data_IF_467297255447
#
_entry.id   IF_467297255447
#
_cell.length_a   1.000
_cell.length_b   1.000
_cell.length_c   1.000
_cell.angle_alpha   90.00
_cell.angle_beta   90.00
_cell.angle_gamma   90.00
#
_symmetry.space_group_name_H-M   'P 1'
#
loop_
_entity.id
_entity.type
_entity.pdbx_description
1 polymer ?
#
# COMPACT_ATOMS: atom_id res chain seq x y z
N UNK A 1 -5.15 13.82 43.47
CA UNK A 1 -4.42 12.92 42.87
C UNK A 1 -4.73 13.36 41.67
N UNK A 2 -4.51 15.01 40.86
CA UNK A 2 -4.82 15.13 39.82
C UNK A 2 -4.23 14.73 38.02
N UNK A 3 -3.34 13.54 38.60
CA UNK A 3 -2.36 12.94 37.37
C UNK A 3 -2.76 12.29 36.51
N UNK A 4 -3.76 11.93 37.21
CA UNK A 4 -4.22 10.32 36.01
C UNK A 4 -4.83 10.41 35.07
N UNK A 5 -5.93 12.01 34.65
CA UNK A 5 -6.01 11.92 33.82
C UNK A 5 -5.48 13.33 32.61
N UNK A 6 -4.64 14.21 33.39
CA UNK A 6 -3.33 14.66 33.08
C UNK A 6 -2.33 14.24 32.50
N UNK A 7 -2.03 12.87 32.70
CA UNK A 7 -1.01 11.95 32.38
C UNK A 7 -1.24 11.45 31.32
N UNK A 8 -2.49 10.82 31.05
CA UNK A 8 -2.76 10.26 29.70
C UNK A 8 -2.77 11.15 28.64
N UNK A 9 -3.13 12.09 28.69
CA UNK A 9 -3.20 13.55 27.68
C UNK A 9 -1.81 13.83 27.39
N UNK A 10 -0.95 14.01 28.34
CA UNK A 10 0.33 14.17 28.43
C UNK A 10 1.51 13.56 27.35
N UNK A 11 1.13 11.94 27.87
CA UNK A 11 2.04 10.69 26.80
C UNK A 11 1.07 10.50 25.41
N UNK A 12 -0.13 11.21 25.61
CA UNK A 12 -0.98 11.16 23.97
C UNK A 12 -1.50 12.52 23.80
N UNK A 13 -0.58 13.62 23.38
CA UNK A 13 -1.05 14.61 22.93
C UNK A 13 -1.83 14.58 22.08
N UNK A 14 -2.38 14.00 21.34
CA UNK A 14 -3.57 13.69 20.51
C UNK A 14 -4.81 12.71 20.59
N UNK A 15 -4.42 12.51 21.91
CA UNK A 15 -5.88 11.73 22.71
C UNK A 15 -7.17 11.71 22.73
N UNK A 16 -7.39 13.22 22.60
CA UNK A 16 -8.48 14.10 22.52
C UNK A 16 -9.51 13.64 20.41
N UNK A 17 -8.91 13.28 20.54
CA UNK A 17 -9.03 12.71 18.87
C UNK A 17 -9.78 10.97 18.56
N UNK A 18 -9.34 10.13 19.95
CA UNK A 18 -9.20 9.20 20.36
C UNK A 18 -10.88 8.41 21.17
N UNK A 19 -11.68 8.10 20.81
CA UNK A 19 -12.71 7.67 21.76
C UNK A 19 -12.40 7.11 22.90
N UNK A 20 -11.29 5.73 22.96
CA UNK A 20 -10.99 5.07 24.28
C UNK A 20 -10.96 6.25 25.23
N UNK A 21 -10.35 7.15 24.81
CA UNK A 21 -9.89 8.08 25.60
C UNK A 21 -11.23 8.38 27.16
N UNK A 22 -12.30 8.49 26.59
CA UNK A 22 -13.32 9.72 26.87
C UNK A 22 -14.09 7.99 27.83
N UNK A 23 -13.62 7.24 27.86
CA UNK A 23 -14.19 5.65 28.00
C UNK A 23 -13.16 5.72 29.39
N UNK A 24 -12.26 5.33 29.12
CA UNK A 24 -10.74 5.63 30.19
C UNK A 24 -11.24 6.53 31.23
N UNK A 25 -11.37 7.97 31.09
CA UNK A 25 -11.51 9.16 31.47
C UNK A 25 -12.68 9.01 32.42
N UNK A 26 -13.74 8.22 32.10
CA UNK A 26 -15.24 7.92 32.84
C UNK A 26 -15.11 7.08 33.73
N UNK A 27 -14.07 5.63 33.19
CA UNK A 27 -13.44 5.04 34.44
C UNK A 27 -12.79 5.09 35.80
N UNK A 28 -11.93 6.22 35.03
CA UNK A 28 -11.38 7.19 36.50
C UNK A 28 -12.00 7.64 37.17
N UNK A 29 -13.14 8.50 36.92
CA UNK A 29 -13.87 9.32 37.63
C UNK A 29 -14.31 8.52 38.36
N UNK A 30 -15.47 7.30 37.75
CA UNK A 30 -16.32 6.24 38.84
C UNK A 30 -15.66 5.96 39.87
N UNK A 31 -14.21 5.89 39.14
CA UNK A 31 -13.02 4.60 40.79
C UNK A 31 -13.30 5.54 41.56
N UNK A 32 -13.30 7.15 41.54
CA UNK A 32 -13.17 8.06 42.21
C UNK A 32 -14.22 8.67 43.31
N UNK A 33 -15.27 8.09 42.95
CA UNK A 33 -16.51 8.69 43.29
C UNK A 33 -17.33 9.92 42.43
N UNK A 34 -16.79 9.97 41.57
CA UNK A 34 -17.28 11.26 40.41
C UNK A 34 -17.93 11.20 39.63
N UNK A 35 -19.62 10.71 39.93
CA UNK A 35 -20.49 10.17 39.00
C UNK A 35 -20.86 11.31 38.29
N UNK A 36 -20.67 12.17 38.34
CA UNK A 36 -21.63 13.35 37.33
C UNK A 36 -20.54 13.45 36.26
N UNK A 37 -19.12 13.52 36.47
CA UNK A 37 -17.84 13.69 35.86
C UNK A 37 -17.67 12.23 34.85
N UNK A 38 -17.83 11.09 35.49
CA UNK A 38 -17.85 9.74 34.81
C UNK A 38 -19.09 9.49 33.88
N UNK A 39 -20.04 10.21 34.15
CA UNK A 39 -21.66 10.21 33.14
C UNK A 39 -21.39 11.04 32.01
N UNK A 40 -20.57 12.48 32.37
CA UNK A 40 -20.51 12.88 31.60
C UNK A 40 -19.70 12.17 30.16
N UNK A 41 -18.14 11.60 30.51
CA UNK A 41 -17.69 11.26 30.21
C UNK A 41 -18.00 10.30 29.22
N UNK A 42 -18.91 9.22 29.89
CA UNK A 42 -19.25 8.08 29.59
C UNK A 42 -20.60 8.74 27.99
N UNK A 43 -21.30 9.29 28.51
CA UNK A 43 -22.05 10.12 27.06
C UNK A 43 -20.75 10.57 26.07
N UNK A 44 -19.87 11.34 26.34
CA UNK A 44 -18.96 12.22 25.29
C UNK A 44 -18.69 10.32 24.20
N UNK A 45 -18.22 8.98 25.44
CA UNK A 45 -17.88 8.20 24.75
C UNK A 45 -18.68 7.79 23.57
N UNK A 46 -20.19 7.47 24.26
CA UNK A 46 -21.23 6.76 23.18
C UNK A 46 -21.55 7.86 22.32
N UNK A 47 -21.89 8.75 21.88
CA UNK A 47 -21.96 10.05 21.19
C UNK A 47 -20.95 10.27 19.96
N UNK A 48 -18.79 9.99 20.04
CA UNK A 48 -18.01 10.03 19.63
C UNK A 48 -17.58 9.48 19.02
N UNK A 49 -17.87 7.66 19.82
CA UNK A 49 -17.02 6.57 19.78
C UNK A 49 -17.09 5.89 17.99
N UNK A 50 -18.26 5.99 17.79
CA UNK A 50 -18.61 5.69 16.01
C UNK A 50 -17.45 6.21 15.13
N UNK A 51 -16.29 6.58 15.83
CA UNK A 51 -15.29 7.35 14.52
C UNK A 51 -14.23 7.11 14.24
N UNK A 52 -14.18 5.59 15.60
CA UNK A 52 -12.70 5.43 15.54
C UNK A 52 -12.17 3.83 14.66
N UNK A 53 -13.77 3.29 14.57
CA UNK A 53 -13.55 2.04 13.70
C UNK A 53 -14.08 3.05 12.27
N UNK A 54 -13.15 3.28 11.58
CA UNK A 54 -13.64 3.95 9.98
C UNK A 54 -14.53 2.89 9.62
N UNK A 55 -15.75 2.91 8.91
CA UNK A 55 -16.59 1.94 8.37
C UNK A 55 -16.43 1.11 7.41
N UNK A 56 -14.50 1.02 6.83
CA UNK A 56 -13.64 -0.09 5.91
C UNK A 56 -14.15 -1.07 7.35
N UNK A 57 -14.12 -1.35 8.23
CA UNK A 57 -13.77 -3.28 8.41
C UNK A 57 -15.42 -3.70 9.02
N UNK A 58 -16.54 -2.85 8.73
CA UNK A 58 -17.48 -3.97 8.47
C UNK A 58 -17.81 -5.34 7.70
N UNK A 59 -17.70 -6.15 7.95
CA UNK A 59 -17.79 -7.54 7.57
C UNK A 59 -16.05 -8.19 6.48
N UNK A 60 -15.00 -8.23 7.53
CA UNK A 60 -14.02 -8.17 7.08
C UNK A 60 -13.33 -9.45 7.74
N UNK A 61 -12.82 -10.88 7.70
CA UNK A 61 -12.88 -12.27 7.89
C UNK A 61 -11.95 -11.35 8.94
N UNK A 62 -10.83 -10.48 9.09
CA UNK A 62 -10.22 -10.33 10.06
C UNK A 62 -10.48 -8.66 10.96
N UNK A 63 -12.16 -8.75 11.08
CA UNK A 63 -13.04 -7.66 11.97
C UNK A 63 -11.89 -8.08 13.15
N UNK A 64 -11.08 -7.27 14.31
CA UNK A 64 -10.23 -7.11 14.75
C UNK A 64 -11.31 -7.83 16.19
N UNK A 65 -10.94 -8.79 17.29
CA UNK A 65 -11.49 -9.25 18.27
C UNK A 65 -11.88 -8.27 19.36
N UNK A 66 -11.24 -6.69 19.24
CA UNK A 66 -11.74 -5.04 19.06
C UNK A 66 -12.90 -4.50 19.36
N UNK A 67 -13.33 -5.11 18.20
CA UNK A 67 -15.17 -4.98 17.89
C UNK A 67 -15.64 -5.23 19.42
N UNK A 68 -15.53 -6.81 19.25
CA UNK A 68 -16.40 -6.89 20.30
C UNK A 68 -16.31 -6.86 22.12
N UNK A 69 -14.72 -6.39 22.22
CA UNK A 69 -14.33 -5.68 23.69
C UNK A 69 -15.01 -3.88 23.59
N UNK A 70 -15.39 -3.08 22.07
CA UNK A 70 -16.07 -1.78 21.91
C UNK A 70 -16.66 -2.26 22.24
N UNK A 71 -17.67 -3.30 21.96
CA UNK A 71 -19.44 -3.13 21.86
C UNK A 71 -19.76 -3.43 23.43
N UNK A 72 -18.98 -4.33 24.41
CA UNK A 72 -19.20 -4.57 26.35
C UNK A 72 -18.90 -2.96 26.53
N UNK A 73 -18.07 -1.98 25.80
CA UNK A 73 -17.51 -1.14 26.42
C UNK A 73 -18.91 -0.02 26.50
N UNK A 74 -19.45 -0.25 25.31
CA UNK A 74 -20.59 0.38 25.08
C UNK A 74 -21.98 0.47 26.01
N UNK A 75 -21.96 -0.99 25.82
CA UNK A 75 -23.46 -1.72 26.84
C UNK A 75 -22.89 -1.19 28.07
N UNK A 76 -21.45 -1.45 28.52
CA UNK A 76 -20.99 -0.91 30.13
C UNK A 76 -21.66 0.94 29.82
N UNK A 77 -21.19 1.30 29.47
CA UNK A 77 -21.52 2.93 29.60
C UNK A 77 -23.00 3.29 29.36
N UNK A 78 -23.30 2.74 28.66
CA UNK A 78 -24.85 2.80 28.38
C UNK A 78 -25.28 2.35 29.94
N UNK A 79 -25.76 1.13 30.53
CA UNK A 79 -25.82 0.49 31.49
C UNK A 79 -25.49 1.40 32.76
N UNK A 80 -23.90 2.30 33.08
CA UNK A 80 -24.21 3.06 34.01
C UNK A 80 -24.49 4.13 34.01
N UNK A 81 -24.82 4.66 32.44
CA UNK A 81 -25.97 5.91 32.61
C UNK A 81 -27.22 5.51 33.00
N UNK A 82 -27.84 4.57 32.85
CA UNK A 82 -29.25 4.14 33.67
C UNK A 82 -29.27 3.26 34.88
N UNK A 83 -27.85 3.70 35.57
CA UNK A 83 -27.99 3.65 36.94
C UNK A 83 -27.49 1.78 37.32
N UNK A 84 -27.46 1.18 36.47
CA UNK A 84 -26.89 -0.14 36.80
C UNK A 84 -25.69 -0.61 36.87
N UNK A 85 -25.14 -1.14 37.95
CA UNK A 85 -24.37 -1.90 38.31
C UNK A 85 -23.70 -3.03 37.47
N UNK A 86 -22.08 -3.56 37.25
CA UNK A 86 -21.93 -3.97 36.05
C UNK A 86 -20.30 -4.42 36.53
N UNK A 87 -20.07 -5.77 36.17
CA UNK A 87 -18.60 -5.92 36.07
C UNK A 87 -17.98 -4.80 35.20
N UNK A 88 -16.87 -4.01 34.83
CA UNK A 88 -16.38 -2.83 33.76
C UNK A 88 -15.62 -4.31 33.41
N UNK A 89 -16.12 -4.29 31.92
CA UNK A 89 -15.26 -4.76 30.99
C UNK A 89 -13.94 -4.60 30.74
N UNK A 90 -12.85 -5.35 30.28
CA UNK A 90 -11.56 -4.95 30.34
C UNK A 90 -11.24 -4.31 28.98
N UNK A 91 -10.16 -3.35 29.55
CA UNK A 91 -9.95 -2.26 28.70
C UNK A 91 -9.40 -2.44 27.44
N UNK A 92 -9.82 -1.82 26.23
CA UNK A 92 -9.70 -2.07 24.69
C UNK A 92 -8.30 -1.53 24.96
N UNK A 93 -6.91 -2.58 24.37
CA UNK A 93 -5.27 -2.19 24.11
C UNK A 93 -5.63 -1.24 23.81
N UNK A 94 -4.17 -0.36 23.28
CA UNK A 94 -4.24 1.05 22.96
C UNK A 94 -3.99 0.69 21.27
N UNK A 95 -5.30 1.06 20.63
CA UNK A 95 -5.37 0.89 18.95
C UNK A 95 -3.98 1.37 18.44
N UNK A 96 -3.15 0.45 18.30
CA UNK A 96 -2.04 0.80 17.27
C UNK A 96 -2.67 1.57 15.85
N UNK A 97 -2.33 2.62 15.81
CA UNK A 97 -2.30 3.67 14.77
C UNK A 97 -2.37 2.67 13.52
N UNK A 98 -3.20 2.44 12.56
CA UNK A 98 -2.83 1.76 11.30
C UNK A 98 -2.71 2.70 10.56
N UNK A 99 -1.86 2.56 9.63
CA UNK A 99 -1.53 2.93 8.31
C UNK A 99 -2.28 2.30 6.81
N UNK A 100 -2.78 3.76 6.35
CA UNK A 100 -3.66 3.38 5.20
C UNK A 100 -2.70 3.66 3.91
N UNK A 101 -2.08 2.35 3.52
CA UNK A 101 -1.82 2.39 2.39
C UNK A 101 -2.35 2.48 0.90
N UNK A 102 -1.46 2.83 -0.12
CA UNK A 102 -2.22 3.01 -1.30
C UNK A 102 -1.82 2.47 -2.12
N UNK A 103 -2.89 1.41 -3.32
CA UNK A 103 -2.96 0.52 -4.58
C UNK A 103 -1.40 1.19 -5.33
N UNK A 104 -0.72 0.39 -5.39
CA UNK A 104 0.59 0.39 -5.74
C UNK A 104 1.76 1.01 -5.19
N UNK A 105 1.50 1.43 -3.97
CA UNK A 105 2.80 0.96 -2.96
C UNK A 105 3.26 0.44 -2.79
N UNK A 106 4.87 0.19 -3.28
CA UNK A 106 5.79 -1.02 -2.99
C UNK A 106 5.49 -1.63 -1.76
N UNK A 107 5.29 -2.79 -1.30
CA UNK A 107 5.39 -3.34 -0.09
C UNK A 107 4.11 -4.24 0.04
N UNK A 108 3.34 -3.89 -0.65
CA UNK A 108 1.88 -4.01 -0.04
C UNK A 108 1.07 -4.75 -1.55
N UNK A 109 0.41 -5.68 -0.81
CA UNK A 109 -0.10 -5.76 -2.30
C UNK A 109 -1.70 -5.16 -3.18
N UNK A 110 -2.45 -5.16 -1.80
CA UNK A 110 -3.93 -3.81 -2.65
C UNK A 110 -4.26 -3.49 -1.10
N UNK A 111 -5.08 -2.46 -1.38
CA UNK A 111 -5.94 -1.66 -0.11
C UNK A 111 -6.45 -3.03 0.93
N UNK A 112 -6.36 -3.15 2.06
CA UNK A 112 -7.11 -3.89 3.00
C UNK A 112 -8.36 -4.50 2.48
N UNK A 113 -9.49 -3.20 2.20
CA UNK A 113 -10.99 -3.32 1.75
C UNK A 113 -11.39 -4.11 0.82
N UNK A 114 -10.30 -4.25 -0.13
CA UNK A 114 -10.30 -5.68 -1.32
C UNK A 114 -10.02 -6.63 -1.09
N UNK A 115 -9.25 -7.22 0.08
CA UNK A 115 -8.25 -8.05 0.42
C UNK A 115 -9.85 -9.81 0.28
N UNK A 116 -10.76 -9.17 0.80
CA UNK A 116 -12.19 -10.01 1.37
C UNK A 116 -12.51 -10.61 -0.37
N UNK A 117 -12.09 -9.39 -1.17
CA UNK A 117 -13.47 -10.05 -2.87
C UNK A 117 -12.20 -10.52 -3.70
N UNK A 118 -12.97 -11.10 -4.54
CA UNK A 118 -12.37 -11.42 -5.81
C UNK A 118 -12.88 -10.28 -6.60
N UNK A 119 -11.40 -9.27 -7.18
CA UNK A 119 -11.45 -8.07 -7.46
C UNK A 119 -10.73 -8.31 -9.17
N UNK A 120 -11.00 -7.98 -9.74
CA UNK A 120 -10.02 -7.22 -11.32
C UNK A 120 -9.83 -6.18 -11.50
N UNK A 121 -8.25 -5.95 -11.11
CA UNK A 121 -8.16 -4.74 -11.37
C UNK A 121 -7.09 -4.46 -12.73
N UNK A 122 -7.54 -3.10 -13.69
CA UNK A 122 -7.13 -3.06 -14.71
C UNK A 122 -6.32 -1.92 -14.55
N UNK A 123 -4.60 -2.12 -15.17
CA UNK A 123 -4.12 -0.83 -14.77
C UNK A 123 -3.58 -0.70 -16.16
N UNK A 124 -3.74 0.93 -16.76
CA UNK A 124 -3.01 1.23 -18.17
C UNK A 124 -2.03 2.13 -17.78
N UNK A 125 -0.91 1.83 -18.52
CA UNK A 125 0.57 2.72 -18.32
C UNK A 125 1.23 2.77 -19.05
N UNK A 126 1.79 4.02 -19.70
CA UNK A 126 2.87 4.18 -20.67
C UNK A 126 4.57 3.92 -20.16
N UNK A 127 5.12 3.47 -20.80
CA UNK A 127 6.60 3.44 -20.60
C UNK A 127 7.45 3.63 -21.84
N UNK A 128 8.78 3.65 -21.55
CA UNK A 128 10.07 3.93 -22.20
C UNK A 128 10.27 2.26 -22.68
N UNK A 129 10.30 1.88 -23.86
CA UNK A 129 10.90 0.64 -24.27
C UNK A 129 12.58 1.11 -25.14
N UNK A 130 13.12 -0.07 -24.47
CA UNK A 130 14.25 -0.28 -25.46
C UNK A 130 14.84 0.80 -26.37
N UNK A 131 15.81 1.60 -26.25
CA UNK A 131 16.10 3.01 -27.19
C UNK A 131 15.16 4.06 -27.24
N UNK A 132 14.35 4.09 -26.02
CA UNK A 132 13.57 5.32 -26.26
C UNK A 132 12.65 5.80 -26.57
N UNK A 133 12.11 5.00 -27.35
CA UNK A 133 10.89 5.20 -27.74
C UNK A 133 9.25 4.93 -26.80
N UNK A 134 8.29 5.35 -27.40
CA UNK A 134 7.17 5.50 -26.01
C UNK A 134 6.11 4.39 -26.65
N UNK A 135 6.44 3.32 -25.48
CA UNK A 135 5.09 2.26 -25.77
C UNK A 135 3.88 2.45 -24.40
N UNK A 136 3.07 1.73 -24.45
CA UNK A 136 2.10 1.46 -24.01
C UNK A 136 1.41 -0.20 -23.08
N UNK A 137 1.00 0.01 -21.97
CA UNK A 137 0.82 -1.45 -21.88
C UNK A 137 -0.66 -1.45 -20.98
N UNK A 138 -1.62 -2.59 -20.60
CA UNK A 138 -2.47 -2.91 -19.89
C UNK A 138 -2.18 -3.93 -19.03
N UNK A 139 -2.08 -3.94 -17.56
CA UNK A 139 -1.50 -5.17 -16.51
C UNK A 139 -3.48 -5.28 -15.92
N UNK A 140 -3.82 -6.70 -16.14
CA UNK A 140 -5.16 -6.96 -14.79
C UNK A 140 -4.40 -8.18 -14.40
N UNK A 141 -5.10 -7.64 -12.90
CA UNK A 141 -4.35 -8.37 -11.74
C UNK A 141 -5.75 -9.03 -11.12
N UNK A 142 -5.80 -10.30 -11.22
CA UNK A 142 -6.98 -11.13 -10.92
C UNK A 142 -6.08 -11.85 -9.01
N UNK A 143 -7.15 -11.84 -8.21
CA UNK A 143 -7.22 -12.01 -6.43
C UNK A 143 -7.73 -13.73 -6.65
N UNK A 144 -7.12 -14.74 -6.14
CA UNK A 144 -7.88 -16.19 -6.13
C UNK A 144 -8.27 -17.02 -4.80
N UNK A 145 -7.73 -16.07 -3.92
CA UNK A 145 -7.88 -15.99 -2.19
C UNK A 145 -7.35 -15.14 -2.04
N UNK A 146 -7.63 -14.91 0.05
CA UNK A 146 -7.22 -13.38 0.14
C UNK A 146 -5.31 -13.30 0.36
N UNK A 147 -4.64 -14.20 0.00
CA UNK A 147 -2.98 -14.77 -0.14
C UNK A 147 -2.71 -14.44 -1.07
N UNK A 148 -3.40 -14.98 -2.34
CA UNK A 148 -2.89 -15.32 -3.37
C UNK A 148 -3.22 -14.73 -4.58
N UNK A 149 -2.48 -13.96 -5.45
CA UNK A 149 -3.01 -13.29 -6.49
C UNK A 149 -2.21 -13.03 -7.60
N UNK A 150 -2.36 -13.29 -8.98
CA UNK A 150 -1.81 -12.95 -9.97
C UNK A 150 -2.36 -11.76 -10.60
N UNK A 151 -0.80 -10.96 -11.68
CA UNK A 151 -1.44 -10.56 -13.08
C UNK A 151 -0.77 -11.21 -14.19
N UNK A 152 -1.25 -10.43 -15.43
CA UNK A 152 -1.15 -10.66 -16.90
C UNK A 152 -0.65 -9.40 -17.79
N UNK A 153 0.36 -9.19 -17.85
CA UNK A 153 0.41 -7.57 -18.35
C UNK A 153 1.07 -7.72 -19.54
N UNK A 154 -0.09 -7.29 -21.02
CA UNK A 154 0.43 -6.78 -22.24
C UNK A 154 1.15 -5.67 -22.35
N UNK A 155 1.95 -5.39 -22.86
CA UNK A 155 2.88 -4.01 -23.37
C UNK A 155 3.50 -3.84 -24.66
N UNK A 156 3.14 -2.99 -25.73
CA UNK A 156 3.75 -2.76 -26.58
C UNK A 156 3.85 -1.62 -27.26
N UNK A 157 5.11 -1.58 -27.85
CA UNK A 157 5.95 -0.25 -28.45
C UNK A 157 6.17 -0.45 -29.56
N UNK A 158 6.66 0.42 -30.59
CA UNK A 158 6.73 0.08 -31.91
C UNK A 158 7.18 -1.30 -32.39
N UNK A 159 8.14 -0.84 -31.69
CA UNK A 159 9.54 -2.59 -32.22
C UNK A 159 9.27 -3.49 -31.06
N UNK A 160 8.97 -3.67 -30.11
CA UNK A 160 8.15 -4.40 -29.32
C UNK A 160 7.17 -4.73 -28.29
N UNK A 161 6.97 -6.10 -28.42
CA UNK A 161 5.54 -6.34 -27.84
C UNK A 161 6.27 -7.25 -26.16
N UNK A 162 5.31 -6.99 -25.61
CA UNK A 162 5.68 -7.98 -24.34
C UNK A 162 4.31 -8.61 -23.84
N UNK A 163 4.58 -10.05 -22.59
CA UNK A 163 3.32 -10.26 -22.27
C UNK A 163 4.35 -10.74 -21.19
N UNK A 164 3.93 -10.35 -19.93
CA UNK A 164 4.07 -10.91 -18.41
C UNK A 164 3.28 -11.58 -17.53
N UNK A 165 3.07 -12.45 -16.88
CA UNK A 165 3.01 -12.56 -15.72
C UNK A 165 3.97 -13.00 -14.38
N UNK A 166 3.09 -12.58 -13.29
CA UNK A 166 3.60 -12.30 -12.43
C UNK A 166 2.90 -12.62 -11.12
N UNK A 167 3.30 -13.24 -9.78
CA UNK A 167 2.69 -13.48 -8.68
C UNK A 167 3.18 -12.64 -7.45
N UNK A 168 2.49 -12.01 -7.12
CA UNK A 168 3.22 -11.06 -6.06
C UNK A 168 2.62 -11.81 -4.58
N UNK A 169 3.86 -12.24 -3.48
CA UNK A 169 3.51 -13.26 -2.69
C UNK A 169 4.13 -12.09 -1.77
N UNK A 170 3.02 -11.61 -0.44
CA UNK A 170 3.49 -11.01 0.67
C UNK A 170 3.89 -11.63 1.89
N UNK A 171 5.96 -11.66 1.83
CA UNK A 171 6.47 -11.77 2.39
C UNK A 171 6.16 -11.83 4.37
N UNK A 172 6.12 -10.36 4.77
CA UNK A 172 5.88 -9.90 6.03
C UNK A 172 4.87 -8.75 5.68
N UNK A 173 3.94 -8.80 6.42
CA UNK A 173 3.27 -7.45 6.46
C UNK A 173 3.01 -7.70 8.88
N UNK A 174 3.33 -6.11 8.87
CA UNK A 174 3.17 -5.78 10.79
C UNK A 174 1.60 -5.79 10.78
N UNK A 175 0.89 -6.32 11.61
CA UNK A 175 -0.10 -6.24 12.07
C UNK A 175 -1.22 -4.79 11.85
N UNK A 176 0.06 -3.98 12.20
CA UNK A 176 -0.81 -2.54 11.81
C UNK A 176 -0.11 -1.84 10.33
N UNK A 177 0.40 -2.68 9.33
CA UNK A 177 0.64 -2.34 8.22
C UNK A 177 1.25 -0.95 8.43
N UNK A 178 2.55 -1.01 9.48
CA UNK A 178 3.15 -0.30 9.17
C UNK A 178 4.42 -0.76 8.41
N UNK A 179 4.88 -1.73 8.19
CA UNK A 179 5.92 -2.61 7.36
C UNK A 179 4.90 -3.44 6.29
N UNK A 180 5.58 -3.31 5.09
CA UNK A 180 5.17 -4.38 4.22
C UNK A 180 6.36 -4.91 3.22
N UNK A 181 6.62 -6.36 3.03
CA UNK A 181 7.57 -6.72 2.26
C UNK A 181 6.75 -8.02 1.35
N UNK A 182 7.17 -7.77 -0.14
CA UNK A 182 6.56 -8.22 -0.93
C UNK A 182 7.24 -9.00 -1.94
N UNK A 183 7.76 -10.41 -2.46
CA UNK A 183 7.85 -10.84 -3.46
C UNK A 183 7.26 -10.65 -4.70
N UNK A 184 7.78 -10.84 -6.11
CA UNK A 184 6.92 -10.93 -7.10
C UNK A 184 7.70 -12.03 -8.40
N UNK A 185 7.80 -12.74 -8.28
CA UNK A 185 8.62 -13.75 -9.40
C UNK A 185 7.57 -13.55 -10.33
N UNK A 186 8.48 -13.05 -11.70
CA UNK A 186 7.75 -13.07 -13.05
C UNK A 186 7.99 -13.88 -13.90
N UNK A 187 7.39 -13.91 -15.24
CA UNK A 187 8.16 -14.39 -16.26
C UNK A 187 7.43 -13.74 -17.69
N UNK A 188 8.16 -13.68 -18.59
CA UNK A 188 7.44 -12.25 -19.36
C UNK A 188 8.26 -12.99 -20.70
N UNK A 189 7.38 -12.90 -21.90
CA UNK A 189 7.46 -13.58 -23.39
C UNK A 189 7.46 -12.12 -24.17
N UNK A 190 8.78 -11.56 -25.40
CA UNK A 190 9.03 -10.79 -25.15
C UNK A 190 9.26 -10.84 -27.09
N UNK A 191 8.60 -10.01 -27.58
CA UNK A 191 8.75 -9.89 -29.12
C UNK A 191 9.53 -8.93 -29.55
N UNK A 192 10.39 -8.87 -30.47
CA UNK A 192 11.19 -7.71 -30.69
C UNK A 192 10.73 -7.68 -32.71
N UNK A 193 10.41 -6.54 -32.79
CA UNK A 193 10.06 -6.52 -34.32
C UNK A 193 11.00 -5.32 -34.68
N UNK A 194 11.97 -5.58 -35.29
CA UNK A 194 12.82 -4.61 -36.05
C UNK A 194 14.00 -3.97 -35.30
N UNK A 195 14.36 -3.91 -34.50
CA UNK A 195 15.05 -2.63 -33.63
C UNK A 195 16.21 -2.61 -34.02
N UNK A 196 16.43 -1.42 -34.87
CA UNK A 196 18.17 -1.53 -34.95
C UNK A 196 19.07 -0.53 -34.14
N UNK A 197 19.75 -1.16 -33.53
CA UNK A 197 20.85 -0.52 -33.01
C UNK A 197 21.53 0.38 -33.18
N UNK A 198 22.18 1.66 -32.47
CA UNK A 198 23.16 2.33 -33.43
C UNK A 198 24.17 1.87 -33.49
N UNK A 199 24.93 1.93 -35.11
CA UNK A 199 25.78 1.46 -35.63
C UNK A 199 25.58 -0.48 -36.15
N UNK A 200 24.38 -0.68 -35.81
CA UNK A 200 24.54 -1.82 -36.62
C UNK A 200 23.58 -2.23 -37.78
N UNK A 201 24.37 -2.88 -38.68
CA UNK A 201 23.80 -3.08 -40.12
C UNK A 201 22.92 -3.98 -40.16
N UNK A 202 22.11 -4.41 -39.52
CA UNK A 202 21.20 -5.32 -39.54
C UNK A 202 20.26 -5.45 -38.24
N UNK A 203 18.82 -5.56 -39.07
CA UNK A 203 17.67 -5.20 -37.86
C UNK A 203 17.70 -6.81 -36.74
N UNK A 204 17.46 -6.45 -35.81
CA UNK A 204 17.44 -7.27 -34.50
C UNK A 204 15.53 -7.89 -34.82
N UNK A 205 15.41 -9.06 -35.31
CA UNK A 205 14.38 -9.83 -34.93
C UNK A 205 14.11 -10.64 -34.05
N UNK A 206 13.24 -11.34 -33.15
CA UNK A 206 13.36 -12.39 -32.86
C UNK A 206 12.44 -12.51 -31.08
N UNK A 207 12.00 -13.69 -30.64
CA UNK A 207 11.45 -14.27 -29.28
C UNK A 207 12.16 -14.54 -28.48
N UNK A 208 12.25 -13.75 -27.15
CA UNK A 208 12.89 -14.52 -25.95
C UNK A 208 12.07 -14.46 -24.79
N UNK A 209 12.25 -15.38 -23.84
CA UNK A 209 11.88 -15.42 -22.75
C UNK A 209 12.32 -14.96 -20.84
N UNK A 210 11.88 -13.76 -20.76
CA UNK A 210 13.02 -13.49 -19.49
C UNK A 210 12.22 -13.97 -18.10
N UNK A 211 12.90 -13.89 -17.61
CA UNK A 211 12.30 -14.61 -16.18
C UNK A 211 12.83 -13.62 -15.08
N UNK A 212 11.94 -13.18 -13.63
CA UNK A 212 13.33 -12.56 -12.42
C UNK A 212 12.24 -12.47 -11.41
N UNK A 213 12.76 -11.38 -10.78
CA UNK A 213 11.92 -11.44 -9.47
C UNK A 213 12.20 -9.76 -8.91
N UNK A 214 10.64 -9.52 -8.42
CA UNK A 214 10.93 -8.00 -7.88
C UNK A 214 10.81 -8.31 -6.63
N UNK A 215 11.74 -7.69 -5.52
CA UNK A 215 10.95 -7.64 -4.19
C UNK A 215 10.82 -6.41 -3.84
N UNK A 216 10.10 -5.95 -3.06
CA UNK A 216 9.46 -4.40 -2.79
C UNK A 216 9.02 -4.36 -0.89
N UNK A 217 9.10 -3.50 -0.74
CA UNK A 217 9.44 -2.99 0.94
C UNK A 217 8.74 -1.47 0.73
N UNK A 218 7.73 -1.41 1.72
CA UNK A 218 6.93 -0.19 1.85
C UNK A 218 7.06 -0.36 3.69
N UNK A 219 7.52 1.17 4.34
CA UNK A 219 7.63 1.73 5.17
C UNK A 219 7.16 2.99 5.63
N UNK A 220 6.34 3.23 6.64
CA UNK A 220 5.65 3.53 7.17
C UNK A 220 6.39 4.66 8.17
N UNK A 221 6.73 5.70 8.14
CA UNK A 221 7.32 6.44 9.46
C UNK A 221 6.34 7.52 10.26
N UNK A 222 5.03 7.95 9.24
CA UNK A 222 4.16 8.94 9.70
C UNK A 222 1.92 8.05 9.59
N UNK A 223 1.68 8.53 9.80
CA UNK A 223 0.48 7.71 8.74
C UNK A 223 0.55 8.81 6.86
N UNK A 224 0.79 9.62 7.48
CA UNK A 224 0.83 10.25 5.78
C UNK A 224 2.39 10.38 5.37
N UNK A 225 3.42 10.01 5.61
CA UNK A 225 4.69 9.88 5.73
C UNK A 225 5.58 8.28 5.25
N UNK A 226 5.73 7.54 4.02
CA UNK A 226 6.31 6.42 4.22
C UNK A 226 7.26 6.22 3.30
N UNK A 227 8.66 4.94 3.48
CA UNK A 227 9.44 4.60 2.31
C UNK A 227 8.85 4.10 1.39
N UNK A 228 8.61 3.66 0.54
CA UNK A 228 8.54 2.68 -0.45
C UNK A 228 9.82 2.46 -1.35
N UNK A 229 10.43 0.96 -1.71
CA UNK A 229 11.25 0.83 -2.54
C UNK A 229 11.16 -0.47 -3.00
N UNK A 230 11.81 -0.85 -4.22
CA UNK A 230 11.58 -2.17 -4.88
C UNK A 230 12.54 -2.12 -5.49
N UNK A 231 13.41 -3.52 -5.96
CA UNK A 231 14.46 -3.94 -7.17
C UNK A 231 13.97 -5.42 -7.45
N UNK A 232 14.19 -5.00 -9.11
CA UNK A 232 14.36 -6.26 -10.11
C UNK A 232 14.81 -6.34 -10.49
N UNK A 233 14.75 -7.65 -10.75
CA UNK A 233 15.95 -8.74 -11.05
C UNK A 233 15.92 -9.47 -12.17
N UNK A 234 16.23 -8.92 -13.40
CA UNK A 234 15.95 -10.18 -14.61
C UNK A 234 17.17 -11.01 -14.81
N UNK A 235 16.40 -12.21 -15.08
CA UNK A 235 17.07 -13.60 -15.25
C UNK A 235 18.34 -13.24 -16.51
N UNK A 236 17.98 -12.14 -17.44
CA UNK A 236 18.37 -12.05 -19.11
C UNK A 236 18.62 -10.41 -18.74
N UNK A 237 20.14 -10.02 -18.08
CA UNK A 237 20.31 -9.21 -17.60
C UNK A 237 21.55 -8.54 -18.55
N UNK A 238 22.37 -7.51 -18.37
CA UNK A 238 23.51 -7.13 -18.85
C UNK A 238 24.48 -8.04 -18.80
N UNK A 239 24.64 -8.81 -17.04
CA UNK A 239 26.01 -9.94 -17.51
C UNK A 239 25.51 -11.46 -17.77
N UNK A 240 24.19 -11.50 -18.20
CA UNK A 240 23.30 -12.94 -19.34
C UNK A 240 22.88 -12.28 -19.97
N UNK A 241 22.98 -11.71 -20.77
CA UNK A 241 22.58 -11.52 -21.94
C UNK A 241 21.71 -12.50 -23.01
N UNK A 242 20.50 -12.06 -23.16
CA UNK A 242 20.29 -13.42 -24.91
C UNK A 242 20.91 -12.82 -26.09
N UNK A 243 21.72 -13.79 -27.00
CA UNK A 243 22.04 -14.02 -27.76
C UNK A 243 21.22 -13.96 -28.77
N UNK A 244 20.11 -13.35 -29.97
CA UNK A 244 19.71 -13.25 -30.67
C UNK A 244 20.32 -14.32 -32.12
N UNK A 245 19.37 -14.66 -32.83
CA UNK A 245 19.56 -15.41 -34.12
C UNK A 245 21.26 -14.68 -35.07
N UNK A 246 20.77 -13.26 -35.16
CA UNK A 246 21.87 -12.45 -35.45
C UNK A 246 23.21 -12.18 -35.29
N UNK A 247 23.07 -12.80 -33.79
CA UNK A 247 24.81 -13.06 -33.00
C UNK A 247 24.63 -12.19 -31.85
N UNK A 248 23.67 -10.87 -31.92
CA UNK A 248 23.90 -9.39 -30.73
C UNK A 248 23.29 -9.89 -29.61
N UNK A 249 23.62 -9.31 -28.49
CA UNK A 249 23.51 -9.74 -27.01
C UNK A 249 22.09 -8.54 -26.96
N UNK A 250 21.47 -9.08 -26.36
CA UNK A 250 20.00 -7.89 -25.71
C UNK A 250 19.66 -8.42 -24.56
N UNK A 251 19.04 -7.52 -23.39
CA UNK A 251 19.09 -7.64 -21.89
C UNK A 251 18.00 -6.72 -21.29
N UNK A 252 17.09 -6.86 -20.53
CA UNK A 252 16.57 -5.67 -20.34
C UNK A 252 17.45 -5.70 -18.34
N UNK A 253 17.59 -4.29 -18.53
CA UNK A 253 18.52 -3.93 -17.57
C UNK A 253 17.47 -4.25 -15.82
N UNK A 254 18.20 -4.49 -14.75
CA UNK A 254 17.93 -4.38 -13.50
C UNK A 254 17.17 -3.00 -13.55
N UNK A 255 16.25 -3.20 -12.21
CA UNK A 255 15.58 -1.95 -11.53
C UNK A 255 15.65 -1.45 -10.65
N UNK A 256 15.97 -0.41 -9.62
CA UNK A 256 16.19 -0.02 -8.67
C UNK A 256 15.25 1.46 -8.33
N UNK A 257 14.26 1.08 -7.61
CA UNK A 257 13.49 2.51 -6.95
C UNK A 257 13.67 2.72 -5.38
N UNK A 258 13.61 3.85 -5.01
CA UNK A 258 14.07 3.90 -3.55
C UNK A 258 12.91 5.56 -3.02
N UNK A 259 11.81 5.54 -2.85
CA UNK A 259 10.97 6.50 -3.23
C UNK A 259 10.61 7.14 -1.64
N UNK A 260 9.99 7.86 -1.62
CA UNK A 260 9.34 8.73 -0.26
C UNK A 260 8.13 9.12 -0.53
N UNK A 261 6.45 8.96 -0.24
CA UNK A 261 5.66 9.10 -0.41
C UNK A 261 5.26 10.11 1.02
N UNK A 262 4.37 11.07 0.53
CA UNK A 262 3.61 11.72 1.32
C UNK A 262 2.37 11.78 1.13
N UNK A 263 1.35 11.34 1.39
CA UNK A 263 -0.01 11.50 1.28
C UNK A 263 -0.69 12.45 2.32
N UNK A 264 -0.79 13.35 1.37
CA UNK A 264 -1.92 14.75 2.25
C UNK A 264 -3.75 14.11 1.95
N UNK A 265 -4.23 13.50 1.28
CA UNK A 265 -5.31 13.46 1.31
C UNK A 265 -5.33 11.28 0.98
N UNK A 266 -6.82 10.81 1.11
CA UNK A 266 -6.57 9.68 1.41
C UNK A 266 -6.28 8.56 0.17
N UNK A 267 -6.28 9.28 -0.99
CA UNK A 267 -6.35 8.74 -2.19
C UNK A 267 -5.42 9.22 -3.09
N UNK A 268 -4.33 10.53 -2.35
CA UNK A 268 -3.88 11.43 -2.98
C UNK A 268 -1.91 11.25 -2.44
N UNK A 269 -1.11 11.42 -3.11
CA UNK A 269 0.37 11.38 -2.52
C UNK A 269 1.43 11.89 -3.84
N UNK A 270 2.15 12.81 -2.59
CA UNK A 270 3.62 13.17 -3.85
C UNK A 270 4.49 12.49 -3.24
N UNK A 271 4.91 11.52 -4.48
CA UNK A 271 6.31 10.91 -4.54
C UNK A 271 7.44 11.19 -4.56
N UNK A 272 8.73 11.44 -3.83
CA UNK A 272 10.30 12.08 -4.53
C UNK A 272 11.38 10.80 -4.31
N UNK A 273 11.92 10.49 -5.38
CA UNK A 273 12.84 9.89 -4.88
C UNK A 273 13.97 9.37 -6.31
N UNK A 274 14.79 8.05 -5.88
CA UNK A 274 15.45 8.00 -6.65
C UNK A 274 14.96 6.05 -7.54
N UNK A 275 14.88 6.76 -9.06
CA UNK A 275 14.90 5.52 -9.94
C UNK A 275 16.16 5.28 -10.65
N UNK A 276 16.67 4.21 -10.79
CA UNK A 276 17.58 3.97 -11.71
C UNK A 276 18.62 4.90 -12.10
N UNK A 277 19.44 5.19 -10.96
CA UNK A 277 19.83 6.73 -10.75
C UNK A 277 19.49 8.06 -10.90
N UNK A 278 18.00 8.13 -11.14
CA UNK A 278 17.30 9.51 -11.64
C UNK A 278 16.69 10.00 -10.85
N UNK A 279 16.74 11.16 -10.58
CA UNK A 279 15.74 11.70 -8.95
C UNK A 279 14.10 11.81 -10.15
N UNK A 280 13.31 11.29 -9.35
CA UNK A 280 11.83 10.88 -10.29
C UNK A 280 10.81 11.95 -8.82
N UNK A 281 10.23 12.50 -9.45
CA UNK A 281 9.45 13.09 -8.65
C UNK A 281 7.58 13.00 -9.33
N UNK A 282 6.67 13.02 -8.35
CA UNK A 282 5.23 12.03 -9.27
C UNK A 282 4.02 12.45 -8.13
N UNK A 283 3.15 11.84 -9.06
CA UNK A 283 1.58 12.81 -7.86
C UNK A 283 1.15 11.19 -8.02
N UNK A 284 0.43 10.60 -7.33
CA UNK A 284 -0.29 9.66 -6.93
C UNK A 284 -1.63 10.10 -6.86
N UNK A 285 -3.00 9.98 -7.52
CA UNK A 285 -4.27 9.97 -7.34
C UNK A 285 -5.31 9.30 -7.87
N UNK A 286 -6.09 8.91 -7.08
CA UNK A 286 -7.09 7.97 -7.30
C UNK A 286 -7.28 7.66 -8.72
N UNK A 287 -7.05 6.58 -9.37
CA UNK A 287 -6.44 5.59 -10.41
C UNK A 287 -5.54 6.07 -11.51
N UNK A 288 -4.54 7.45 -10.78
CA UNK A 288 -3.67 8.08 -11.31
C UNK A 288 -2.20 7.77 -11.11
N UNK A 289 -1.15 7.57 -11.87
CA UNK A 289 0.58 7.94 -11.38
C UNK A 289 1.10 9.01 -12.46
N UNK A 290 0.93 9.98 -12.30
CA UNK A 290 1.81 10.86 -12.85
C UNK A 290 3.62 11.28 -12.21
N UNK A 291 4.15 10.61 -12.89
CA UNK A 291 5.90 10.90 -12.19
C UNK A 291 6.91 11.18 -13.56
N UNK A 292 7.37 12.07 -13.33
CA UNK A 292 8.38 12.94 -13.75
C UNK A 292 9.65 12.51 -13.42
N UNK A 293 10.08 11.87 -14.59
CA UNK A 293 11.86 12.13 -14.29
C UNK A 293 12.78 13.57 -14.84
N UNK A 294 13.73 14.52 -13.27
CA UNK A 294 13.93 15.28 -13.47
C UNK A 294 15.31 15.59 -14.49
N UNK A 295 16.07 14.29 -14.37
CA UNK A 295 16.90 14.17 -15.33
C UNK A 295 16.93 14.32 -16.88
N UNK A 296 15.75 13.05 -16.70
CA UNK A 296 15.08 12.74 -18.11
C UNK A 296 14.50 13.25 -19.08
N UNK A 297 14.51 14.35 -18.31
CA UNK A 297 12.96 15.44 -18.78
C UNK A 297 11.73 14.66 -19.89
N UNK A 298 11.29 13.41 -18.67
CA UNK A 298 10.20 12.60 -19.74
C UNK A 298 9.15 12.41 -18.28
N UNK A 299 7.83 12.51 -18.37
CA UNK A 299 6.72 12.28 -17.76
C UNK A 299 6.22 10.50 -18.40
N UNK A 300 5.75 9.74 -17.55
CA UNK A 300 5.18 8.64 -17.22
C UNK A 300 4.29 8.96 -16.66
N UNK A 301 2.95 8.33 -17.59
CA UNK A 301 1.49 8.46 -16.70
C UNK A 301 1.10 7.07 -17.00
N UNK A 302 0.53 6.65 -15.65
CA UNK A 302 -0.11 5.21 -15.55
C UNK A 302 -1.96 5.89 -14.85
N UNK A 303 -2.78 4.95 -15.24
CA UNK A 303 -4.26 4.96 -14.99
C UNK A 303 -4.67 3.53 -14.91
N UNK A 304 -5.45 4.09 -13.67
CA UNK A 304 -6.27 2.60 -13.20
C UNK A 304 -7.31 2.62 -13.01
N UNK A 305 -8.01 1.62 -13.77
CA UNK A 305 -9.79 1.54 -13.28
C UNK A 305 -10.19 0.48 -12.91
N UNK A 306 -10.55 0.57 -11.21
CA UNK A 306 -11.13 0.01 -10.61
C UNK A 306 -12.78 -0.90 -11.07
#
# INVERSE_FOLDING_TARGET
>A
MFGLASDIRHLHPRADWFSNLSFLEGRAFEQLGLDTEARKKYQDFLRYSARLLPGRHRGAWMADPGDSLYLLQREYARNVLEGYVMEPPTLLPPCPPRFAYQPNQPGFPEQRSFLNRKVLHVNVFLERNFGTELGGGVQAAYRFTPTVMAFAEVSAGKHYQSFRLGIPLQLYQAPNDRLGIKLTPFLSFNTLDSLKPDNASQRLTGHFIDGGVRLSLGWYLLPTLSIGAYGEYHLRNRQHPWISPQGLPLYTPNELDVSLYYGFLEQMAVKAGVKNEHLVVGLFMSGWELSWSLNKRCLVVSHFID
#
